data_IF_890609297901
#
_entry.id   IF_890609297901
#
_cell.length_a   1.000
_cell.length_b   1.000
_cell.length_c   1.000
_cell.angle_alpha   90.00
_cell.angle_beta   90.00
_cell.angle_gamma   90.00
#
_symmetry.space_group_name_H-M   'P 1'
#
loop_
_entity.id
_entity.type
_entity.pdbx_description
1 polymer ?
#
# COMPACT_ATOMS: atom_id res chain seq x y z
N UNK A 1 -22.91 13.89 24.87
CA UNK A 1 -22.58 14.45 23.18
C UNK A 1 -22.69 13.37 22.73
N UNK A 2 -23.27 13.74 22.03
CA UNK A 2 -23.75 12.58 20.58
C UNK A 2 -22.79 12.58 19.22
N UNK A 3 -21.36 11.85 19.56
CA UNK A 3 -20.73 12.17 18.04
C UNK A 3 -21.84 11.81 16.71
N UNK A 4 -21.60 12.55 15.99
CA UNK A 4 -22.19 12.42 14.56
C UNK A 4 -21.22 11.37 13.90
N UNK A 5 -21.75 10.24 14.05
CA UNK A 5 -20.70 9.14 13.01
C UNK A 5 -20.90 9.60 11.45
N UNK A 6 -19.67 9.86 10.91
CA UNK A 6 -19.29 10.29 9.36
C UNK A 6 -19.60 8.90 8.92
N UNK A 7 -21.02 9.04 8.22
CA UNK A 7 -21.02 8.35 7.22
C UNK A 7 -20.04 7.72 6.26
N UNK A 8 -19.14 6.49 6.86
CA UNK A 8 -18.61 6.17 5.48
C UNK A 8 -19.69 5.81 4.20
N UNK A 9 -19.33 6.07 2.79
CA UNK A 9 -20.21 5.77 1.85
C UNK A 9 -19.91 4.45 1.12
N UNK A 10 -18.72 3.83 1.58
CA UNK A 10 -18.54 2.60 1.02
C UNK A 10 -18.81 1.92 2.33
N UNK A 11 -19.35 0.80 2.36
CA UNK A 11 -19.52 -0.46 3.41
C UNK A 11 -18.27 -0.87 3.16
N UNK A 12 -17.45 -1.30 4.50
CA UNK A 12 -16.64 -1.83 4.39
C UNK A 12 -16.37 -3.65 3.85
N UNK A 13 -17.56 -3.81 3.41
CA UNK A 13 -17.81 -4.85 2.41
C UNK A 13 -17.42 -4.72 1.28
N UNK A 14 -17.85 -3.58 0.67
CA UNK A 14 -17.87 -3.14 -0.55
C UNK A 14 -16.41 -2.96 -0.72
N UNK A 15 -15.76 -2.38 -0.03
CA UNK A 15 -13.98 -1.89 0.10
C UNK A 15 -13.46 -3.32 -0.34
N UNK A 16 -14.03 -4.16 0.83
CA UNK A 16 -13.35 -5.84 0.75
C UNK A 16 -13.44 -6.11 -0.86
N UNK A 17 -14.64 -6.22 -1.83
CA UNK A 17 -14.68 -6.55 -3.43
C UNK A 17 -13.87 -5.81 -3.63
N UNK A 18 -13.54 -4.60 -3.71
CA UNK A 18 -12.64 -3.60 -4.35
C UNK A 18 -10.85 -4.24 -4.03
N UNK A 19 -11.05 -4.68 -2.70
CA UNK A 19 -9.57 -4.74 -2.91
C UNK A 19 -9.22 -6.39 -3.29
N UNK A 20 -10.14 -7.46 -3.67
CA UNK A 20 -10.03 -8.75 -4.22
C UNK A 20 -9.12 -8.29 -5.90
N UNK A 21 -9.62 -7.06 -6.08
CA UNK A 21 -9.17 -6.62 -7.69
C UNK A 21 -7.77 -5.51 -7.79
N UNK A 22 -8.08 -4.76 -6.93
CA UNK A 22 -7.45 -3.79 -7.32
C UNK A 22 -6.65 -2.89 -5.58
N UNK A 23 -5.60 -2.23 -5.92
CA UNK A 23 -4.89 -1.13 -4.85
C UNK A 23 -5.88 -0.21 -4.97
N UNK A 24 -5.85 0.45 -3.54
CA UNK A 24 -6.80 1.34 -3.13
C UNK A 24 -6.63 2.56 -2.99
N UNK A 25 -6.50 4.19 -3.28
CA UNK A 25 -5.97 4.88 -2.79
C UNK A 25 -7.14 5.60 -1.91
N UNK A 26 -7.05 5.74 -0.85
CA UNK A 26 -8.25 7.04 -0.12
C UNK A 26 -8.07 7.48 0.11
N UNK A 27 -8.69 8.74 -0.10
CA UNK A 27 -8.69 10.34 -0.19
C UNK A 27 -9.88 10.76 0.80
N UNK A 28 -9.24 11.52 1.91
CA UNK A 28 -9.82 12.27 2.40
C UNK A 28 -9.12 13.45 3.33
N UNK A 29 -9.57 14.75 3.06
CA UNK A 29 -8.61 15.87 3.95
C UNK A 29 -8.62 16.37 4.87
N UNK A 30 -10.58 15.59 5.75
CA UNK A 30 -10.49 16.23 6.98
C UNK A 30 -9.38 14.60 7.66
N UNK A 31 -8.40 14.55 8.44
CA UNK A 31 -7.41 13.97 9.32
C UNK A 31 -8.41 12.72 10.28
N UNK A 32 -10.00 13.16 10.66
CA UNK A 32 -10.46 12.56 11.76
C UNK A 32 -11.27 11.70 10.99
N UNK A 33 -11.58 11.94 9.41
CA UNK A 33 -12.17 11.13 8.93
C UNK A 33 -11.15 9.76 8.39
N UNK A 34 -9.97 10.08 7.94
CA UNK A 34 -9.34 9.28 7.94
C UNK A 34 -9.00 8.22 8.92
N UNK A 35 -8.72 8.56 10.40
CA UNK A 35 -8.43 8.14 11.13
C UNK A 35 -9.62 7.47 11.49
N UNK A 36 -10.58 7.57 11.52
CA UNK A 36 -12.16 6.90 11.52
C UNK A 36 -12.23 5.86 10.50
N UNK A 37 -12.31 6.01 9.80
CA UNK A 37 -12.17 5.49 8.20
C UNK A 37 -10.93 4.25 8.74
N UNK A 38 -9.87 4.72 9.31
CA UNK A 38 -8.54 3.39 9.25
C UNK A 38 -9.23 2.38 9.92
N UNK A 39 -9.84 3.45 11.17
CA UNK A 39 -9.74 2.11 12.35
C UNK A 39 -10.91 1.26 12.15
N UNK A 40 -11.73 1.48 11.36
CA UNK A 40 -13.13 0.76 11.33
C UNK A 40 -12.62 -0.46 10.07
N UNK A 41 -11.98 0.26 8.90
CA UNK A 41 -11.46 -0.64 8.10
C UNK A 41 -10.45 -1.68 8.39
N UNK A 42 -9.46 -1.48 9.35
CA UNK A 42 -8.55 -2.22 9.84
C UNK A 42 -8.91 -3.25 11.00
N UNK A 43 -10.23 -2.90 11.88
CA UNK A 43 -11.30 -3.73 12.85
C UNK A 43 -11.88 -4.78 11.44
N UNK A 44 -12.38 -3.89 10.47
CA UNK A 44 -13.30 -5.10 9.63
C UNK A 44 -12.48 -5.67 9.09
N UNK A 45 -10.76 -5.59 8.36
CA UNK A 45 -10.17 -6.77 7.63
C UNK A 45 -9.37 -7.86 8.46
N UNK A 46 -9.10 -7.90 9.95
CA UNK A 46 -8.83 -8.41 10.96
C UNK A 46 -9.83 -9.35 11.24
N UNK A 47 -11.38 -9.19 10.74
CA UNK A 47 -12.12 -10.04 11.45
C UNK A 47 -11.83 -10.97 10.18
N UNK A 48 -11.57 -10.85 9.16
CA UNK A 48 -11.52 -11.66 7.89
C UNK A 48 -10.57 -13.26 8.02
N UNK A 49 -11.21 -14.41 7.93
CA UNK A 49 -10.65 -15.85 8.23
C UNK A 49 -9.34 -15.19 7.20
N UNK A 50 -8.21 -16.25 7.56
CA UNK A 50 -6.51 -16.41 6.79
C UNK A 50 -6.48 -15.00 6.58
N UNK A 51 -6.55 -14.22 6.92
CA UNK A 51 -6.24 -12.49 6.47
C UNK A 51 -5.05 -11.56 7.14
N UNK A 52 -4.04 -11.05 6.73
CA UNK A 52 -3.07 -10.41 7.72
C UNK A 52 -3.31 -9.06 6.89
N UNK A 53 -3.21 -7.93 8.18
CA UNK A 53 -3.25 -6.39 8.20
C UNK A 53 -1.99 -5.77 8.41
N UNK A 54 -0.87 -5.16 7.94
CA UNK A 54 -0.15 -4.73 8.08
C UNK A 54 -0.42 -2.98 8.19
N UNK A 55 -0.43 -2.73 9.09
CA UNK A 55 -0.63 -1.38 9.31
C UNK A 55 0.70 -0.31 9.66
N UNK A 56 0.85 0.32 8.69
CA UNK A 56 1.74 1.30 8.55
C UNK A 56 1.32 2.91 9.31
N UNK A 57 1.90 3.38 9.66
CA UNK A 57 2.33 4.62 10.50
C UNK A 57 3.21 5.63 9.50
N UNK A 58 2.14 6.53 8.71
CA UNK A 58 3.11 7.06 7.89
C UNK A 58 3.72 9.03 8.56
N UNK A 59 2.91 8.74 9.68
CA UNK A 59 3.16 10.69 10.09
C UNK A 59 4.36 11.44 10.28
N UNK A 60 5.71 9.85 10.35
CA UNK A 60 7.00 10.05 10.64
C UNK A 60 7.61 9.45 9.98
N UNK A 61 7.35 9.02 8.40
CA UNK A 61 8.12 8.08 6.98
C UNK A 61 8.52 9.11 5.80
N UNK A 62 9.80 9.84 6.44
CA UNK A 62 9.78 11.03 5.52
C UNK A 62 10.95 10.36 4.83
N UNK A 63 11.67 9.86 4.50
CA UNK A 63 12.94 9.44 3.97
C UNK A 63 12.87 7.79 4.26
N UNK A 64 13.86 6.76 3.75
CA UNK A 64 14.25 5.22 3.07
C UNK A 64 14.32 4.57 4.72
N UNK A 65 15.23 5.24 5.38
CA UNK A 65 15.32 4.87 7.03
C UNK A 65 14.19 4.16 7.85
N UNK A 66 13.46 5.96 8.19
CA UNK A 66 12.05 5.38 8.60
C UNK A 66 11.22 4.36 7.93
N UNK A 67 11.17 4.21 6.85
CA UNK A 67 10.36 3.44 6.48
C UNK A 67 10.63 2.26 6.84
N UNK A 68 11.94 1.86 6.09
CA UNK A 68 12.37 0.58 6.30
C UNK A 68 12.70 0.13 7.77
N UNK A 69 12.41 0.91 8.60
CA UNK A 69 12.24 0.57 10.14
C UNK A 69 10.94 0.32 10.72
N UNK A 70 10.20 1.44 10.03
CA UNK A 70 8.98 0.83 10.65
C UNK A 70 8.49 -0.81 9.36
N UNK A 71 8.64 -0.87 8.34
CA UNK A 71 8.56 -2.13 8.11
C UNK A 71 9.19 -3.50 8.51
N UNK A 72 10.54 -3.04 9.07
CA UNK A 72 11.35 -4.26 9.88
C UNK A 72 10.80 -4.53 11.03
N UNK A 73 10.03 -3.48 11.67
CA UNK A 73 9.30 -3.88 12.94
C UNK A 73 8.04 -4.40 12.67
N UNK A 74 7.36 -4.02 11.48
CA UNK A 74 6.32 -4.73 11.69
C UNK A 74 6.15 -6.07 11.34
N UNK A 75 7.25 -6.47 10.16
CA UNK A 75 7.62 -7.93 10.01
C UNK A 75 8.08 -8.77 11.57
N UNK A 76 8.38 -8.36 12.59
CA UNK A 76 8.88 -8.63 13.75
C UNK A 76 10.54 -9.00 13.26
N UNK A 77 10.99 -8.42 12.80
CA UNK A 77 12.57 -8.74 12.01
C UNK A 77 13.55 -7.41 13.17
N UNK A 78 14.63 -8.41 13.75
CA UNK A 78 15.87 -7.39 14.39
C UNK A 78 16.09 -6.16 12.88
N UNK A 79 16.03 -4.87 14.28
CA UNK A 79 16.33 -3.65 13.24
C UNK A 79 17.59 -3.49 12.74
N UNK A 80 18.75 -4.62 12.37
CA UNK A 80 20.03 -4.52 12.05
C UNK A 80 20.31 -3.55 10.55
N UNK A 81 21.08 -2.81 10.72
CA UNK A 81 21.22 -2.25 9.35
C UNK A 81 19.92 -1.60 8.36
N UNK A 82 18.58 -1.06 9.13
CA UNK A 82 18.15 -0.42 8.25
C UNK A 82 18.88 1.55 7.73
N UNK A 83 19.66 1.61 8.51
CA UNK A 83 20.37 2.99 7.84
C UNK A 83 20.51 2.81 6.49
N UNK A 84 21.23 1.52 6.02
CA UNK A 84 21.38 1.47 4.75
C UNK A 84 21.19 0.38 3.93
N UNK A 85 19.42 0.10 4.21
CA UNK A 85 19.03 -0.59 3.09
C UNK A 85 18.56 0.30 1.82
N UNK A 86 18.66 -0.30 0.69
CA UNK A 86 18.33 0.07 -0.28
C UNK A 86 16.81 -0.08 -0.77
N UNK A 87 15.96 -0.08 -1.66
CA UNK A 87 15.30 -0.31 -2.08
C UNK A 87 14.79 -1.49 -2.60
N UNK A 88 16.01 -2.10 -3.12
CA UNK A 88 15.97 -3.89 -3.57
C UNK A 88 15.80 -4.30 -1.99
N UNK A 89 16.39 -4.26 -1.29
CA UNK A 89 16.27 -4.73 0.48
C UNK A 89 14.60 -4.44 1.54
N UNK A 90 14.44 -3.07 0.73
CA UNK A 90 12.67 -3.20 1.11
C UNK A 90 11.87 -3.99 0.20
N UNK A 91 12.19 -4.47 -1.39
CA UNK A 91 11.73 -5.77 -1.71
C UNK A 91 11.60 -6.76 -1.59
N UNK A 92 12.97 -7.19 -1.17
CA UNK A 92 13.39 -8.71 -0.59
C UNK A 92 12.57 -8.69 0.77
N UNK A 93 12.84 -7.93 1.80
CA UNK A 93 11.83 -7.86 2.76
C UNK A 93 10.22 -8.16 2.83
N UNK A 94 9.69 -6.90 1.87
CA UNK A 94 8.40 -7.59 1.44
C UNK A 94 8.31 -9.06 1.22
N UNK A 95 8.84 -9.23 0.00
CA UNK A 95 8.93 -10.86 -0.51
C UNK A 95 9.08 -11.87 0.79
N UNK A 96 9.89 -11.71 1.61
CA UNK A 96 10.48 -12.31 2.80
C UNK A 96 9.05 -12.02 3.94
N UNK A 97 8.12 -11.42 4.00
CA UNK A 97 7.22 -10.92 4.82
C UNK A 97 6.51 -12.31 5.54
N UNK A 98 6.71 -12.43 6.83
CA UNK A 98 6.11 -13.92 7.63
C UNK A 98 4.64 -13.91 7.80
N UNK A 99 4.65 -15.19 7.51
CA UNK A 99 3.20 -15.90 7.43
C UNK A 99 2.51 -15.84 5.95
N UNK A 100 1.93 -17.24 5.89
CA UNK A 100 1.30 -17.32 4.35
C UNK A 100 -0.21 -17.62 4.27
N UNK A 101 -0.85 -16.17 4.79
CA UNK A 101 -2.43 -15.67 4.82
C UNK A 101 -2.77 -15.73 3.13
N UNK A 102 -4.24 -16.02 3.22
CA UNK A 102 -4.93 -16.04 2.04
C UNK A 102 -4.80 -14.45 1.26
N UNK A 103 -4.93 -13.71 2.29
CA UNK A 103 -5.33 -12.35 1.94
C UNK A 103 -4.26 -11.28 2.78
N UNK A 104 -3.29 -10.65 2.62
CA UNK A 104 -2.72 -9.87 2.95
C UNK A 104 -2.72 -7.95 2.63
N UNK A 105 -3.14 -7.53 3.35
CA UNK A 105 -3.19 -5.71 3.53
C UNK A 105 -2.49 -4.47 4.11
N UNK A 106 -1.39 -4.33 3.30
CA UNK A 106 -0.50 -3.56 3.33
C UNK A 106 -1.37 -1.73 3.55
N UNK A 107 -1.72 -1.45 5.04
CA UNK A 107 -2.81 -0.01 5.34
C UNK A 107 -1.51 0.82 5.86
N UNK A 108 -1.26 2.14 4.65
CA UNK A 108 -0.46 2.95 5.07
C UNK A 108 -1.45 3.88 5.28
N UNK A 109 -1.53 4.78 6.06
CA UNK A 109 -2.23 5.82 7.09
C UNK A 109 -1.15 7.07 6.45
N UNK A 110 -2.15 8.40 6.33
CA UNK A 110 -0.96 9.46 6.06
C UNK A 110 0.46 9.26 4.70
N UNK A 111 -0.27 8.37 4.27
CA UNK A 111 0.63 8.04 3.10
C UNK A 111 1.81 9.29 2.45
N UNK A 112 0.34 10.72 2.29
CA UNK A 112 1.16 11.85 1.49
C UNK A 112 1.92 12.90 2.57
N UNK A 113 2.50 12.13 3.61
CA UNK A 113 3.55 12.64 4.10
C UNK A 113 4.81 12.18 3.36
N UNK A 114 5.59 10.62 3.33
CA UNK A 114 6.73 10.72 2.26
C UNK A 114 6.31 11.57 0.91
N UNK A 115 5.12 11.09 0.35
CA UNK A 115 4.82 11.88 -0.89
C UNK A 115 5.70 13.20 -0.81
N UNK A 116 4.96 14.07 0.03
CA UNK A 116 5.66 15.48 0.47
C UNK A 116 6.85 15.54 0.78
N UNK A 117 7.46 14.62 0.99
CA UNK A 117 8.99 14.85 1.49
C UNK A 117 10.12 14.37 0.45
N UNK A 118 9.41 13.27 -0.62
CA UNK A 118 10.28 12.42 -1.36
C UNK A 118 9.34 11.82 -2.25
N UNK A 119 8.72 12.36 -3.63
CA UNK A 119 7.84 11.69 -3.93
C UNK A 119 8.42 10.90 -5.25
N UNK A 120 10.02 10.49 -5.33
CA UNK A 120 10.76 9.96 -5.93
C UNK A 120 11.02 8.52 -5.42
N UNK A 121 11.16 8.64 -4.05
CA UNK A 121 11.05 7.51 -3.01
C UNK A 121 9.78 6.92 -3.04
N UNK A 122 8.70 7.86 -2.47
CA UNK A 122 7.35 7.37 -2.85
C UNK A 122 6.75 6.64 -3.90
N UNK A 123 7.50 6.78 -4.83
CA UNK A 123 6.89 6.47 -6.16
C UNK A 123 7.70 4.66 -6.44
N UNK A 124 8.95 4.63 -5.97
CA UNK A 124 10.19 3.42 -5.43
C UNK A 124 9.21 2.94 -4.68
N UNK A 125 8.52 3.24 -3.71
CA UNK A 125 8.09 2.39 -2.66
C UNK A 125 6.59 1.74 -2.93
N UNK A 126 5.88 2.79 -3.53
CA UNK A 126 4.49 2.46 -4.04
C UNK A 126 4.98 1.25 -5.25
N UNK A 127 5.81 1.58 -6.61
CA UNK A 127 6.09 0.13 -7.32
C UNK A 127 6.68 -0.92 -6.13
N UNK A 128 7.46 -0.98 -4.98
CA UNK A 128 8.00 -2.39 -5.08
C UNK A 128 6.63 -2.76 -4.01
N UNK A 129 5.29 -2.26 -3.23
CA UNK A 129 4.32 -2.83 -3.15
C UNK A 129 3.77 -3.61 -3.87
N UNK A 130 3.47 -3.11 -5.31
CA UNK A 130 2.45 -3.23 -6.00
C UNK A 130 3.65 -4.58 -6.44
N UNK A 131 4.30 -4.08 -7.55
CA UNK A 131 4.88 -5.08 -7.88
C UNK A 131 5.14 -6.39 -7.55
N UNK A 132 5.97 -6.83 -6.07
CA UNK A 132 5.32 -7.52 -4.70
C UNK A 132 4.14 -8.28 -4.95
N UNK A 133 3.37 -7.94 -5.27
CA UNK A 133 1.81 -8.07 -5.19
C UNK A 133 1.36 -9.01 -5.95
N UNK A 134 2.06 -8.36 -7.38
CA UNK A 134 1.76 -8.89 -8.59
C UNK A 134 2.83 -10.20 -8.67
N UNK A 135 3.69 -9.98 -7.86
CA UNK A 135 4.79 -11.65 -8.01
C UNK A 135 4.09 -12.50 -7.24
N UNK A 136 3.44 -11.94 -5.69
CA UNK A 136 2.81 -13.32 -5.12
C UNK A 136 1.75 -13.65 -5.90
N UNK A 137 1.08 -13.08 -6.73
CA UNK A 137 -0.42 -13.23 -7.82
C UNK A 137 -0.14 -13.92 -9.11
N UNK A 138 0.75 -13.73 -9.62
CA UNK A 138 0.23 -14.43 -10.88
C UNK A 138 1.83 -15.37 -11.23
N UNK A 139 2.91 -15.06 -10.23
CA UNK A 139 4.75 -16.56 -10.35
C UNK A 139 4.52 -17.38 -9.50
N UNK A 140 3.85 -17.18 -8.07
CA UNK A 140 4.39 -18.22 -7.12
C UNK A 140 3.50 -19.46 -7.22
N UNK A 141 4.56 -20.40 -7.39
CA UNK A 141 3.52 -21.89 -7.11
C UNK A 141 3.62 -22.35 -5.62
N UNK A 142 3.92 -21.61 -4.87
CA UNK A 142 2.81 -21.77 -3.27
C UNK A 142 1.55 -21.46 -3.85
N UNK A 143 0.83 -21.60 -2.10
CA UNK A 143 -0.58 -21.21 -2.45
C UNK A 143 -0.78 -19.91 -2.48
N UNK A 144 -1.97 -19.15 -3.29
CA UNK A 144 -2.05 -17.80 -3.72
C UNK A 144 -2.14 -17.07 -2.47
N UNK A 145 -1.21 -15.97 -2.57
CA UNK A 145 -1.50 -14.99 -1.40
C UNK A 145 -2.19 -13.54 -2.51
N UNK A 146 -3.44 -13.46 -1.95
CA UNK A 146 -4.04 -11.82 -2.35
C UNK A 146 -3.17 -11.03 -1.51
N UNK A 147 -2.50 -9.83 -2.25
CA UNK A 147 -1.49 -8.95 -1.14
C UNK A 147 -2.43 -7.84 -1.77
N UNK A 148 -2.41 -6.13 -1.22
CA UNK A 148 -3.18 -5.42 -1.89
C UNK A 148 -2.28 -4.00 -1.04
N UNK A 149 -2.18 -3.31 -1.30
CA UNK A 149 -2.14 -2.14 -0.47
C UNK A 149 -3.05 -1.37 -0.42
N UNK A 150 -3.61 -0.59 0.77
CA UNK A 150 -4.06 0.42 1.14
C UNK A 150 -3.88 1.97 1.66
N UNK A 151 -3.26 2.62 0.62
CA UNK A 151 -2.78 3.95 0.53
C UNK A 151 -3.98 5.09 1.08
N UNK A 152 -3.63 5.61 2.24
CA UNK A 152 -4.44 6.54 2.56
C UNK A 152 -3.91 8.38 2.94
N UNK A 153 -4.14 8.94 2.08
CA UNK A 153 -4.02 10.39 2.68
C UNK A 153 -4.90 11.53 1.87
N UNK A 154 -4.40 12.91 1.77
CA UNK A 154 -4.97 14.22 1.74
C UNK A 154 -5.68 14.42 0.24
N UNK A 155 -5.44 15.60 0.08
CA UNK A 155 -5.51 16.04 -1.59
C UNK A 155 -4.16 15.87 -2.45
N UNK A 156 -3.22 15.48 -1.77
CA UNK A 156 -1.75 15.70 -2.22
C UNK A 156 -1.44 14.51 -2.70
N UNK A 157 -2.00 13.09 -2.02
CA UNK A 157 -2.49 12.13 -2.51
C UNK A 157 -3.39 11.98 -3.86
N UNK A 158 -4.38 12.80 -3.94
CA UNK A 158 -5.16 12.43 -5.40
C UNK A 158 -4.74 13.14 -6.04
N UNK A 159 -3.88 14.38 -5.87
CA UNK A 159 -3.45 15.10 -7.10
C UNK A 159 -2.30 13.50 -7.95
N UNK A 160 -1.59 12.84 -7.11
CA UNK A 160 -0.77 11.85 -7.80
C UNK A 160 -1.54 10.68 -7.78
N UNK A 161 -2.09 10.52 -7.55
CA UNK A 161 -3.36 9.80 -7.91
C UNK A 161 -4.19 9.64 -9.43
N UNK A 162 -3.92 11.55 -10.04
CA UNK A 162 -4.65 11.63 -10.76
C UNK A 162 -3.30 11.71 -11.93
N UNK A 163 -2.31 12.09 -11.83
CA UNK A 163 -1.16 11.82 -12.49
C UNK A 163 -0.51 10.28 -13.72
N UNK A 164 -1.17 10.10 -14.70
CA UNK A 164 -0.53 9.25 -15.72
C UNK A 164 0.55 9.13 -15.67
N UNK A 165 1.68 9.66 -15.67
CA UNK A 165 3.00 9.21 -15.40
C UNK A 165 3.49 8.35 -13.80
N UNK A 166 2.43 8.69 -12.78
CA UNK A 166 2.93 8.25 -11.87
C UNK A 166 2.73 6.67 -11.62
N UNK A 167 3.21 5.96 -9.89
CA UNK A 167 2.83 4.79 -10.26
C UNK A 167 1.88 4.19 -9.98
N UNK A 168 0.76 4.74 -9.94
CA UNK A 168 -0.92 4.28 -9.94
C UNK A 168 -1.15 3.79 -11.41
N UNK A 169 -0.62 4.41 -12.11
CA UNK A 169 -0.88 4.39 -13.46
C UNK A 169 0.18 3.24 -14.49
N UNK A 170 1.21 3.33 -14.25
CA UNK A 170 2.83 2.75 -14.77
C UNK A 170 3.54 1.90 -13.84
N UNK A 171 4.10 0.85 -14.06
CA UNK A 171 5.08 0.36 -13.61
C UNK A 171 6.47 1.02 -13.67
N UNK A 172 7.25 1.06 -12.72
CA UNK A 172 8.55 2.19 -13.12
C UNK A 172 9.30 0.93 -14.04
N UNK A 173 10.08 1.92 -14.72
CA UNK A 173 10.93 1.35 -16.07
C UNK A 173 12.04 1.12 -15.83
N UNK A 174 13.19 0.13 -16.15
CA UNK A 174 14.10 -0.45 -15.66
C UNK A 174 15.25 0.40 -16.63
N UNK A 175 16.47 0.45 -16.04
CA UNK A 175 17.46 1.27 -17.01
C UNK A 175 18.11 0.63 -18.16
N UNK A 176 17.83 -0.33 -18.16
CA UNK A 176 18.28 -1.47 -19.08
C UNK A 176 17.30 -2.34 -20.38
N UNK A 177 15.79 -1.80 -20.11
CA UNK A 177 14.56 -2.49 -20.47
C UNK A 177 13.82 -1.55 -21.26
N UNK A 178 13.17 -2.24 -22.32
CA UNK A 178 11.97 -1.62 -23.04
C UNK A 178 10.88 -1.57 -22.76
N UNK A 179 10.58 -2.14 -21.92
CA UNK A 179 9.27 -2.81 -20.89
C UNK A 179 9.40 -3.14 -19.74
N UNK A 180 8.99 -2.50 -18.70
CA UNK A 180 8.81 -2.81 -17.30
C UNK A 180 8.63 -4.22 -16.50
N UNK A 181 10.13 -4.27 -16.24
CA UNK A 181 10.17 -5.77 -15.66
C UNK A 181 8.95 -6.59 -15.00
N UNK A 182 8.23 -6.28 -14.08
CA UNK A 182 6.70 -6.27 -13.96
C UNK A 182 5.48 -6.31 -14.83
N UNK A 183 5.69 -5.96 -15.85
CA UNK A 183 4.68 -6.01 -16.65
C UNK A 183 5.13 -6.91 -17.52
N UNK A 184 6.32 -7.54 -17.98
CA UNK A 184 6.56 -8.95 -18.70
C UNK A 184 6.41 -10.04 -17.67
N UNK A 185 6.79 -9.81 -16.48
CA UNK A 185 6.93 -10.85 -15.49
C UNK A 185 5.23 -10.85 -14.87
N UNK A 186 4.55 -10.43 -14.57
CA UNK A 186 3.18 -11.02 -13.76
C UNK A 186 2.04 -10.58 -15.36
N UNK A 187 2.39 -10.20 -16.09
CA UNK A 187 1.56 -10.38 -17.86
C UNK A 187 0.21 -9.01 -17.37
N UNK A 188 0.74 -8.16 -16.45
CA UNK A 188 -0.10 -6.90 -15.46
C UNK A 188 0.35 -5.29 -16.40
N UNK A 189 -1.24 -5.04 -17.14
CA UNK A 189 0.18 -4.24 -18.07
C UNK A 189 0.17 -2.85 -17.48
N UNK A 190 -0.19 -2.74 -16.20
CA UNK A 190 -0.42 -2.14 -15.14
C UNK A 190 -0.65 -1.62 -14.01
N UNK A 191 -0.34 -1.53 -12.98
CA UNK A 191 -0.85 -1.25 -11.56
C UNK A 191 -2.49 -1.39 -11.67
N UNK A 192 -3.05 -2.32 -11.13
CA UNK A 192 -4.80 -2.29 -10.65
C UNK A 192 -4.86 -1.23 -9.75
N UNK A 193 -4.88 0.53 -9.76
CA UNK A 193 -5.83 1.21 -8.65
C UNK A 193 -6.33 1.46 -8.69
N UNK A 194 -7.40 1.67 -7.83
CA UNK A 194 -8.60 2.48 -7.77
C UNK A 194 -8.39 3.88 -6.55
N UNK A 195 -9.36 4.99 -7.14
CA UNK A 195 -9.43 6.06 -5.91
C UNK A 195 -10.90 5.91 -5.61
N UNK A 196 -10.67 5.75 -4.06
CA UNK A 196 -12.05 6.01 -3.48
C UNK A 196 -11.92 7.73 -2.55
N UNK A 197 -12.68 8.24 -3.00
CA UNK A 197 -12.75 9.76 -1.84
C UNK A 197 -13.64 9.66 -0.74
N UNK A 198 -13.45 9.96 0.47
CA UNK A 198 -14.36 9.76 1.78
C UNK A 198 -14.92 11.23 1.28
N UNK A 199 -16.23 11.56 1.61
CA UNK A 199 -17.30 12.22 1.62
C UNK A 199 -16.98 12.68 2.86
N UNK A 200 -17.33 13.80 3.45
CA UNK A 200 -18.03 14.74 4.68
C UNK A 200 -19.30 14.27 4.46
#
# INVERSE_FOLDING_TARGET
MFVSNPKLRISPADMVQLLDEHHVAVLADDPRLRRHFTRVMIEHLRALPETDVVSIDGTRLVDLPSIAGELTRLADRPAGHVERMTIDDVIDLLRDWPGTPHHRYFFWRDADVLLDADVDLFAELVNALFAVAAEREHLNAEPLILQRAILVGNAKLGAYAEDENGQFFRWREDEDSSSPFWEILSCVERPPVITYRLDD
#
